data_IF_326366421863
#
_entry.id   IF_326366421863
#
_cell.length_a   1.000
_cell.length_b   1.000
_cell.length_c   1.000
_cell.angle_alpha   90.00
_cell.angle_beta   90.00
_cell.angle_gamma   90.00
#
_symmetry.space_group_name_H-M   'P 1'
#
loop_
_entity.id
_entity.type
_entity.pdbx_description
1 polymer ?
#
# COMPACT_ATOMS: atom_id res chain seq x y z
N UNK A 1 14.73 -6.45 -10.86
CA UNK A 1 15.28 -4.46 -10.69
C UNK A 1 14.39 -4.06 -9.68
N UNK A 2 15.16 -4.48 -8.67
CA UNK A 2 13.84 -3.25 -7.45
C UNK A 2 13.43 -1.78 -7.69
N UNK A 3 12.21 -1.56 -7.85
CA UNK A 3 11.76 -0.33 -7.82
C UNK A 3 11.58 0.35 -6.67
N UNK A 4 12.40 1.51 -6.67
CA UNK A 4 12.30 2.56 -4.87
C UNK A 4 10.86 3.89 -5.40
N UNK A 5 9.74 3.62 -5.06
CA UNK A 5 9.11 5.33 -5.29
C UNK A 5 9.13 5.93 -3.77
N UNK A 6 9.68 7.14 -3.85
CA UNK A 6 9.47 8.48 -2.83
C UNK A 6 8.51 9.07 -2.84
N UNK A 7 7.49 9.18 -2.03
CA UNK A 7 6.45 9.72 -2.46
C UNK A 7 6.54 10.66 -0.98
N UNK A 8 6.04 12.14 -1.39
CA UNK A 8 5.95 13.37 -0.25
C UNK A 8 5.06 12.84 0.24
N UNK A 9 4.69 13.52 1.64
CA UNK A 9 3.77 12.94 2.64
C UNK A 9 4.13 14.77 3.50
N UNK A 10 2.69 14.73 4.18
CA UNK A 10 2.63 16.26 5.17
C UNK A 10 3.61 16.81 5.21
N UNK A 11 3.90 18.27 4.93
CA UNK A 11 4.74 19.01 5.63
C UNK A 11 6.17 18.50 5.11
N UNK A 12 6.09 18.01 3.92
CA UNK A 12 7.64 17.49 3.50
C UNK A 12 8.19 16.13 4.30
N UNK A 13 6.97 15.66 5.01
CA UNK A 13 7.52 14.12 5.36
C UNK A 13 7.63 13.18 4.39
N UNK A 14 7.91 11.98 4.12
CA UNK A 14 8.31 11.29 3.22
C UNK A 14 8.18 9.52 3.50
N UNK A 15 7.28 9.25 2.49
CA UNK A 15 7.37 7.30 2.54
C UNK A 15 8.12 6.74 1.48
N UNK A 16 9.41 6.03 1.60
CA UNK A 16 10.07 5.04 0.66
C UNK A 16 9.22 4.07 0.50
N UNK A 17 8.94 3.69 -0.59
CA UNK A 17 8.36 1.71 -0.62
C UNK A 17 9.58 1.59 -1.86
N UNK A 18 9.90 0.16 -1.19
CA UNK A 18 10.77 -0.39 -1.54
C UNK A 18 10.09 -1.71 -2.47
N UNK A 19 10.16 -2.00 -3.56
CA UNK A 19 9.43 -3.06 -4.18
C UNK A 19 10.49 -4.34 -3.65
N UNK A 20 10.22 -5.71 -3.12
CA UNK A 20 10.97 -6.91 -3.65
C UNK A 20 10.12 -7.63 -4.11
N UNK A 21 11.39 -9.09 -4.32
CA UNK A 21 11.00 -9.79 -5.05
C UNK A 21 9.58 -10.61 -4.67
N UNK A 22 9.24 -10.37 -3.50
CA UNK A 22 8.02 -10.94 -2.74
C UNK A 22 7.38 -9.89 -1.85
N UNK A 23 6.32 -9.12 -2.43
CA UNK A 23 6.37 -7.91 -1.96
C UNK A 23 6.73 -6.81 -1.62
N UNK A 24 7.29 -5.57 -0.58
CA UNK A 24 7.68 -4.11 -0.88
C UNK A 24 8.08 -4.22 0.74
N UNK A 25 8.60 -3.14 1.17
CA UNK A 25 9.12 -2.56 2.05
C UNK A 25 9.19 -1.15 2.59
N UNK A 26 8.32 -0.45 3.46
CA UNK A 26 7.56 0.75 3.35
C UNK A 26 8.68 1.18 4.80
N UNK A 27 9.39 2.72 4.05
CA UNK A 27 10.08 3.35 5.42
C UNK A 27 9.66 4.84 5.33
N UNK A 28 9.31 5.18 6.66
CA UNK A 28 9.34 6.76 6.75
C UNK A 28 10.56 7.86 6.91
N UNK A 29 10.73 9.20 6.36
CA UNK A 29 11.26 10.15 6.42
C UNK A 29 10.66 10.98 7.55
N UNK A 30 11.43 11.72 8.43
CA UNK A 30 11.21 13.17 8.63
C UNK A 30 11.06 14.04 7.83
N UNK A 31 10.74 15.57 7.88
CA UNK A 31 11.29 16.83 6.64
C UNK A 31 12.40 17.32 6.83
N UNK A 32 13.37 16.65 7.68
CA UNK A 32 15.28 16.49 7.63
C UNK A 32 15.35 15.33 6.96
N UNK A 33 14.51 14.79 6.33
CA UNK A 33 15.52 13.29 5.89
C UNK A 33 15.90 12.45 6.69
N UNK A 34 15.28 11.72 8.25
CA UNK A 34 15.73 11.09 8.78
C UNK A 34 14.84 10.27 9.04
N UNK A 35 15.28 9.14 8.67
CA UNK A 35 14.58 7.84 9.08
C UNK A 35 13.92 7.75 10.24
N UNK A 36 12.67 7.45 10.20
CA UNK A 36 12.05 7.20 11.38
C UNK A 36 11.95 5.41 11.33
N UNK A 37 12.70 4.97 12.94
CA UNK A 37 12.34 3.79 13.19
C UNK A 37 11.05 3.50 13.69
N UNK A 38 10.54 2.39 13.84
CA UNK A 38 9.05 1.88 14.57
C UNK A 38 9.17 1.70 15.80
N UNK A 39 10.74 1.94 16.49
CA UNK A 39 10.42 2.17 17.96
C UNK A 39 10.35 3.81 18.67
N UNK A 40 9.52 4.70 17.78
CA UNK A 40 9.30 5.91 18.05
C UNK A 40 8.17 6.11 18.72
N UNK A 41 8.10 5.85 19.89
CA UNK A 41 6.68 6.11 20.16
C UNK A 41 5.90 7.52 20.55
N UNK A 42 4.91 8.49 20.17
CA UNK A 42 4.16 8.79 20.49
C UNK A 42 4.56 10.47 19.80
N UNK A 43 4.96 10.80 18.64
CA UNK A 43 4.48 12.06 18.37
C UNK A 43 3.38 11.81 17.39
N UNK A 44 2.02 13.31 17.27
CA UNK A 44 1.04 13.00 16.33
C UNK A 44 1.37 13.22 14.73
N UNK A 45 2.64 13.47 14.35
CA UNK A 45 2.89 13.68 12.95
C UNK A 45 3.68 12.16 12.84
N UNK A 46 4.73 10.74 13.90
CA UNK A 46 4.20 9.73 13.90
C UNK A 46 3.47 8.94 13.48
N UNK A 47 2.10 9.19 14.36
CA UNK A 47 0.90 8.33 14.10
C UNK A 47 0.06 9.12 12.44
N UNK A 48 0.39 9.89 12.27
CA UNK A 48 -0.36 11.08 10.62
C UNK A 48 0.99 9.99 9.71
N UNK A 49 2.21 9.54 9.70
CA UNK A 49 3.01 8.19 8.94
C UNK A 49 2.68 7.18 8.93
N UNK A 50 2.28 6.76 10.20
CA UNK A 50 1.93 5.19 10.06
C UNK A 50 0.51 5.18 9.66
N UNK A 51 -0.70 5.96 9.72
CA UNK A 51 -1.78 5.78 8.85
C UNK A 51 -1.14 6.12 7.58
N UNK A 52 -0.69 6.58 6.50
CA UNK A 52 -0.09 6.74 5.61
C UNK A 52 0.50 5.66 4.96
N UNK A 53 1.36 4.46 5.67
CA UNK A 53 2.02 3.52 5.31
C UNK A 53 1.09 2.60 5.37
N UNK A 54 -0.16 2.55 6.36
CA UNK A 54 -1.13 1.24 6.51
C UNK A 54 -1.79 1.59 5.10
N UNK A 55 -1.73 2.93 4.59
CA UNK A 55 -2.72 3.45 3.20
C UNK A 55 -1.46 2.51 2.32
N UNK A 56 -0.46 3.03 2.08
CA UNK A 56 0.27 1.85 1.32
C UNK A 56 0.11 0.98 1.43
N UNK A 57 0.14 0.17 2.10
CA UNK A 57 -0.28 -0.92 2.75
C UNK A 57 -1.25 -2.07 2.09
N UNK A 58 -2.44 -1.20 2.53
CA UNK A 58 -3.69 -1.64 2.28
C UNK A 58 -3.98 -1.69 0.31
N UNK A 59 -3.10 -0.53 -0.26
CA UNK A 59 -3.23 -0.57 -1.91
C UNK A 59 -2.34 -1.63 -2.24
N UNK A 60 -1.12 -1.83 -2.18
CA UNK A 60 -0.61 -2.85 -2.28
C UNK A 60 -0.94 -3.95 -2.17
N UNK A 61 -1.35 -4.29 -0.99
CA UNK A 61 -2.41 -5.72 -0.88
C UNK A 61 -3.41 -5.78 -1.86
N UNK A 62 -4.26 -5.01 -1.92
CA UNK A 62 -5.56 -4.70 -3.08
C UNK A 62 -4.62 -5.19 -4.71
N UNK A 63 -3.45 -4.14 -4.81
CA UNK A 63 -3.18 -4.90 -5.82
C UNK A 63 -2.77 -5.94 -6.50
N UNK A 64 -2.08 -6.53 -5.46
CA UNK A 64 -1.72 -8.54 -5.40
C UNK A 64 -2.84 -9.29 -5.58
N UNK A 65 -4.30 -8.91 -4.49
CA UNK A 65 -5.01 -9.68 -4.58
C UNK A 65 -5.95 -9.68 -5.81
N UNK A 66 -6.14 -8.47 -6.52
CA UNK A 66 -6.66 -8.34 -7.86
C UNK A 66 -6.03 -9.23 -9.37
N UNK A 67 -4.80 -9.61 -8.88
CA UNK A 67 -3.52 -10.27 -9.55
C UNK A 67 -4.03 -11.57 -9.35
N UNK A 68 -4.82 -12.11 -8.27
CA UNK A 68 -4.71 -13.31 -7.72
C UNK A 68 -6.25 -13.91 -8.18
N UNK A 69 -7.19 -12.44 -7.97
CA UNK A 69 -8.97 -13.23 -8.17
C UNK A 69 -8.55 -13.06 -9.80
N UNK A 70 -7.80 -12.59 -10.73
CA UNK A 70 -7.90 -12.77 -12.18
C UNK A 70 -7.12 -14.16 -12.50
N UNK A 71 -5.77 -14.86 -11.69
CA UNK A 71 -5.89 -16.13 -11.83
C UNK A 71 -6.96 -16.99 -11.20
N UNK A 72 -7.40 -16.79 -10.82
CA UNK A 72 -8.49 -17.84 -10.20
C UNK A 72 -9.56 -17.74 -11.23
N UNK A 73 -10.63 -16.33 -11.84
CA UNK A 73 -11.09 -16.69 -12.68
C UNK A 73 -10.73 -17.61 -14.19
N UNK A 74 -9.19 -17.08 -14.71
CA UNK A 74 -8.70 -17.80 -15.52
C UNK A 74 -8.95 -19.39 -15.48
N UNK A 75 -8.36 -19.49 -14.34
CA UNK A 75 -8.45 -21.03 -14.12
C UNK A 75 -9.72 -21.76 -13.51
N UNK A 76 -11.16 -20.92 -13.97
CA UNK A 76 -12.02 -21.87 -14.10
C UNK A 76 -12.42 -22.00 -12.43
N UNK A 77 -12.24 -21.29 -11.54
CA UNK A 77 -12.30 -21.29 -10.26
C UNK A 77 -13.38 -20.60 -9.54
N UNK A 78 -13.27 -19.40 -10.58
CA UNK A 78 -14.53 -18.28 -9.99
C UNK A 78 -15.54 -17.59 -11.32
N UNK A 79 -16.66 -17.90 -10.96
CA UNK A 79 -17.45 -17.22 -12.03
C UNK A 79 -17.02 -15.93 -12.21
N UNK A 80 -17.44 -15.31 -13.65
CA UNK A 80 -17.65 -13.95 -13.70
C UNK A 80 -18.23 -13.11 -12.89
N UNK A 81 -19.12 -13.27 -12.35
CA UNK A 81 -19.97 -12.62 -11.62
C UNK A 81 -19.16 -12.25 -10.30
N UNK A 82 -18.89 -13.37 -9.50
CA UNK A 82 -17.63 -13.75 -8.37
C UNK A 82 -16.61 -12.72 -8.43
N UNK A 83 -15.68 -12.59 -9.47
CA UNK A 83 -14.87 -12.43 -9.68
C UNK A 83 -14.67 -10.81 -10.10
N UNK A 84 -15.66 -10.03 -10.65
CA UNK A 84 -16.32 -8.83 -11.01
C UNK A 84 -16.48 -8.31 -9.86
N UNK A 85 -17.67 -8.84 -9.04
CA UNK A 85 -18.17 -8.23 -7.61
C UNK A 85 -16.84 -8.30 -6.80
N UNK A 86 -15.90 -9.19 -6.67
CA UNK A 86 -15.04 -9.08 -5.52
C UNK A 86 -13.94 -7.81 -6.66
N UNK A 87 -13.25 -7.94 -7.69
CA UNK A 87 -12.90 -6.75 -8.36
C UNK A 87 -13.46 -5.53 -8.28
N UNK A 88 -14.78 -5.28 -7.59
CA UNK A 88 -14.89 -3.74 -7.47
C UNK A 88 -15.17 -3.28 -6.44
N UNK A 89 -15.17 -4.46 -5.06
CA UNK A 89 -15.42 -4.19 -3.92
C UNK A 89 -13.41 -4.09 -3.60
N UNK A 90 -12.76 -4.53 -4.21
CA UNK A 90 -11.07 -4.19 -4.11
C UNK A 90 -10.93 -2.30 -4.31
N UNK A 91 -11.46 -2.49 -6.10
CA UNK A 91 -11.87 -0.88 -6.16
C UNK A 91 -12.06 -0.05 -5.48
N UNK A 92 -13.52 0.02 -4.77
CA UNK A 92 -13.79 0.49 -3.73
C UNK A 92 -13.18 0.98 -2.81
N UNK A 93 -12.95 -0.22 -1.93
CA UNK A 93 -11.59 -0.22 -0.49
C UNK A 93 -10.61 0.96 -1.07
N UNK A 94 -10.20 0.90 -2.37
CA UNK A 94 -8.82 1.93 -2.42
C UNK A 94 -9.29 3.01 -2.96
N UNK A 95 -10.31 3.80 -3.67
CA UNK A 95 -11.35 4.37 -4.16
C UNK A 95 -11.87 5.35 -3.29
N UNK A 96 -11.76 5.50 -2.02
CA UNK A 96 -12.39 6.21 -0.69
C UNK A 96 -11.22 6.71 -0.47
N UNK A 97 -10.38 7.17 -0.49
CA UNK A 97 -9.48 8.28 -0.79
C UNK A 97 -9.67 9.47 -1.46
N UNK A 98 -10.59 10.18 -1.52
CA UNK A 98 -10.88 11.56 -2.42
C UNK A 98 -11.13 12.04 -1.31
#
# INVERSE_FOLDING_TARGET
>A
MNSVCLTDFYRGWMIEVVTQGVGYTSVCYSSSRQRIDDDVVYSRDFLALNAGKTLVDLHLACQQFSGVLRELYESEKLEYEEWRSLNQSITDAVGVSR
#
